data_IF_358784611982
#
_entry.id   IF_358784611982
#
_cell.length_a   1.000
_cell.length_b   1.000
_cell.length_c   1.000
_cell.angle_alpha   90.00
_cell.angle_beta   90.00
_cell.angle_gamma   90.00
#
_symmetry.space_group_name_H-M   'P 1'
#
loop_
_entity.id
_entity.type
_entity.pdbx_description
1 polymer ?
#
# COMPACT_ATOMS: atom_id res chain seq x y z
N UNK A 1 -13.72 -18.66 36.71
CA UNK A 1 -12.90 -19.00 35.70
C UNK A 1 -13.44 -19.33 34.30
N UNK A 2 -13.38 -18.52 33.50
CA UNK A 2 -13.70 -18.80 32.49
C UNK A 2 -12.29 -18.71 31.56
N UNK A 3 -11.88 -19.64 30.68
CA UNK A 3 -10.87 -19.48 30.02
C UNK A 3 -11.30 -19.19 28.56
N UNK A 4 -10.95 -18.42 28.37
CA UNK A 4 -10.83 -17.59 26.48
C UNK A 4 -10.01 -18.51 25.51
N UNK A 5 -10.62 -19.56 25.43
CA UNK A 5 -10.17 -19.96 24.29
C UNK A 5 -9.72 -19.00 22.82
N UNK A 6 -8.34 -19.37 22.71
CA UNK A 6 -7.97 -18.65 21.38
C UNK A 6 -8.49 -18.81 20.13
N UNK A 7 -8.76 -17.43 19.69
CA UNK A 7 -9.38 -17.28 18.14
C UNK A 7 -8.17 -17.08 17.07
N UNK A 8 -7.50 -18.58 17.15
CA UNK A 8 -6.05 -19.20 16.75
C UNK A 8 -6.93 -19.77 14.63
N UNK A 9 -8.24 -20.16 15.12
CA UNK A 9 -8.50 -21.26 14.19
C UNK A 9 -8.74 -20.66 12.86
N UNK A 10 -9.45 -19.29 13.07
CA UNK A 10 -10.63 -18.52 12.18
C UNK A 10 -10.05 -17.70 10.78
N UNK A 11 -8.51 -17.35 11.62
CA UNK A 11 -8.15 -16.27 10.72
C UNK A 11 -7.34 -17.14 9.53
N UNK A 12 -6.97 -18.65 9.64
CA UNK A 12 -6.19 -19.56 8.89
C UNK A 12 -7.11 -19.91 7.69
N UNK A 13 -8.44 -19.92 8.14
CA UNK A 13 -9.44 -20.46 7.09
C UNK A 13 -9.72 -19.45 6.02
N UNK A 14 -9.59 -18.28 6.46
CA UNK A 14 -9.72 -17.17 5.55
C UNK A 14 -8.57 -17.02 4.93
N UNK A 15 -7.40 -17.13 5.14
CA UNK A 15 -6.55 -16.88 4.29
C UNK A 15 -6.70 -17.14 2.64
N UNK A 16 -6.95 -18.48 2.32
CA UNK A 16 -6.47 -19.04 1.27
C UNK A 16 -7.78 -18.38 0.19
N UNK A 17 -9.25 -17.94 0.81
CA UNK A 17 -10.12 -16.74 0.29
C UNK A 17 -9.88 -15.55 -0.10
N UNK A 18 -9.25 -15.11 0.61
CA UNK A 18 -8.49 -13.47 0.62
C UNK A 18 -7.42 -13.88 -0.50
N UNK A 19 -6.61 -14.44 -0.60
CA UNK A 19 -5.31 -14.70 -1.12
C UNK A 19 -6.28 -14.89 -2.47
N UNK A 20 -6.84 -15.82 -2.76
CA UNK A 20 -7.48 -15.47 -4.46
C UNK A 20 -8.20 -14.20 -4.32
N UNK A 21 -9.10 -14.05 -3.56
CA UNK A 21 -9.80 -12.42 -3.57
C UNK A 21 -8.58 -11.41 -4.22
N UNK A 22 -7.86 -11.49 -3.30
CA UNK A 22 -6.86 -10.54 -3.58
C UNK A 22 -6.24 -10.60 -5.05
N UNK A 23 -5.73 -11.56 -5.15
CA UNK A 23 -5.32 -11.84 -6.74
C UNK A 23 -5.74 -11.31 -7.98
N UNK A 24 -7.42 -11.99 -7.65
CA UNK A 24 -8.47 -11.46 -8.87
C UNK A 24 -8.25 -10.53 -8.75
N UNK A 25 -8.18 -9.48 -7.51
CA UNK A 25 -8.43 -7.69 -7.78
C UNK A 25 -7.32 -7.59 -8.43
N UNK A 26 -6.29 -7.32 -8.05
CA UNK A 26 -5.02 -7.21 -8.76
C UNK A 26 -5.19 -7.39 -10.56
N UNK A 27 -5.26 -8.90 -10.87
CA UNK A 27 -5.29 -9.10 -12.21
C UNK A 27 -6.40 -8.11 -12.75
N UNK A 28 -7.45 -8.00 -12.69
CA UNK A 28 -8.81 -6.81 -12.57
C UNK A 28 -8.28 -5.65 -13.02
N UNK A 29 -6.95 -4.57 -12.16
CA UNK A 29 -6.64 -3.75 -11.65
C UNK A 29 -5.47 -3.32 -12.66
N UNK A 30 -4.52 -4.66 -13.15
CA UNK A 30 -3.60 -4.27 -13.70
C UNK A 30 -3.09 -5.81 -15.16
N UNK A 31 -3.31 -5.72 -16.35
CA UNK A 31 -3.29 -6.61 -17.32
C UNK A 31 -2.05 -7.41 -17.36
N UNK A 32 -1.22 -6.29 -17.20
CA UNK A 32 0.11 -7.29 -16.95
C UNK A 32 0.59 -8.16 -15.56
N UNK A 33 0.06 -7.79 -14.48
CA UNK A 33 0.11 -8.41 -13.71
C UNK A 33 -0.97 -10.07 -13.77
N UNK A 34 -1.80 -9.65 -14.80
CA UNK A 34 -2.82 -10.65 -15.10
C UNK A 34 -2.80 -11.47 -16.22
N UNK A 35 -1.56 -11.34 -17.15
CA UNK A 35 -0.60 -12.04 -17.99
C UNK A 35 0.61 -13.08 -17.04
N UNK A 36 0.75 -12.16 -16.37
CA UNK A 36 2.42 -12.67 -15.24
C UNK A 36 1.75 -13.97 -14.30
N UNK A 37 0.28 -13.42 -13.99
CA UNK A 37 0.00 -14.51 -13.11
C UNK A 37 -0.38 -15.82 -14.48
N UNK A 38 -1.66 -15.58 -15.49
CA UNK A 38 -1.30 -16.64 -16.27
C UNK A 38 -0.27 -17.57 -17.00
N UNK A 39 1.19 -16.46 -17.27
CA UNK A 39 1.67 -17.08 -17.69
C UNK A 39 2.77 -18.42 -16.57
N UNK A 40 2.11 -18.39 -15.31
CA UNK A 40 2.74 -18.78 -14.19
C UNK A 40 2.07 -20.31 -13.83
N UNK A 41 0.82 -20.19 -14.50
CA UNK A 41 -0.12 -21.31 -14.49
C UNK A 41 0.48 -22.49 -15.46
N UNK A 42 1.27 -21.83 -16.79
CA UNK A 42 1.06 -22.78 -17.97
C UNK A 42 2.72 -23.46 -17.33
N UNK A 43 3.41 -24.80 -17.25
CA UNK A 43 4.22 -25.44 -17.70
C UNK A 43 4.44 -25.41 -18.68
N UNK A 44 5.82 -25.80 -19.41
CA UNK A 44 6.30 -26.06 -20.33
C UNK A 44 6.18 -27.66 -20.62
N UNK A 45 5.82 -27.83 -22.39
CA UNK A 45 5.15 -29.60 -22.63
C UNK A 45 6.36 -30.22 -21.87
N UNK A 46 5.17 -31.42 -21.28
CA UNK A 46 6.11 -32.37 -20.72
C UNK A 46 6.45 -32.59 -19.04
N UNK A 47 6.42 -30.91 -18.36
CA UNK A 47 6.58 -31.25 -17.31
C UNK A 47 5.33 -31.11 -16.50
N UNK A 48 5.07 -31.91 -15.17
CA UNK A 48 3.79 -31.73 -14.21
C UNK A 48 3.98 -30.45 -13.76
N UNK A 49 2.72 -30.06 -13.84
CA UNK A 49 1.85 -28.42 -12.92
C UNK A 49 2.79 -28.00 -11.98
N UNK A 50 3.85 -26.71 -12.08
CA UNK A 50 4.50 -26.74 -11.04
C UNK A 50 3.60 -26.25 -9.72
N UNK A 51 4.00 -27.02 -8.62
CA UNK A 51 3.76 -26.42 -7.82
C UNK A 51 3.41 -24.89 -7.29
N UNK A 52 2.27 -24.47 -7.52
CA UNK A 52 1.92 -22.99 -7.95
C UNK A 52 2.07 -22.92 -6.63
N UNK A 53 3.26 -21.96 -5.97
CA UNK A 53 3.56 -20.95 -5.04
C UNK A 53 3.75 -20.14 -4.86
N UNK A 54 1.94 -19.45 -4.25
CA UNK A 54 1.47 -18.14 -4.15
C UNK A 54 2.02 -17.14 -2.77
N UNK A 55 2.41 -18.36 -1.90
CA UNK A 55 2.76 -17.67 -0.75
C UNK A 55 3.76 -16.19 -0.75
N UNK A 56 4.23 -15.83 -1.90
CA UNK A 56 5.12 -14.85 -1.75
C UNK A 56 4.31 -13.80 -2.52
N UNK A 57 2.90 -13.70 -3.26
CA UNK A 57 2.46 -12.93 -3.90
C UNK A 57 1.44 -12.01 -3.48
N UNK A 58 1.40 -10.81 -3.81
CA UNK A 58 2.05 -10.13 -4.63
C UNK A 58 3.50 -9.38 -3.70
N UNK A 59 5.07 -9.78 -3.78
CA UNK A 59 5.53 -9.03 -3.13
C UNK A 59 5.42 -7.20 -4.08
N UNK A 60 4.97 -6.76 -3.70
CA UNK A 60 4.98 -5.41 -3.76
C UNK A 60 5.68 -5.18 -2.59
N UNK A 61 6.61 -4.23 -2.76
CA UNK A 61 7.25 -3.34 -1.71
C UNK A 61 7.10 -2.07 -1.83
N UNK A 62 7.16 -1.28 -0.82
CA UNK A 62 7.35 0.34 -1.01
C UNK A 62 8.93 0.67 -1.52
N UNK A 63 9.27 1.19 -2.38
CA UNK A 63 10.61 1.29 -2.68
C UNK A 63 11.38 1.72 -1.71
N UNK A 64 11.26 2.89 -0.69
CA UNK A 64 12.34 3.02 0.09
C UNK A 64 12.11 2.00 1.95
N UNK A 65 10.77 1.86 1.80
CA UNK A 65 10.47 1.33 2.98
C UNK A 65 10.71 0.17 2.98
N UNK A 66 10.70 -0.67 1.89
CA UNK A 66 10.53 -2.20 1.60
C UNK A 66 9.56 -3.09 2.52
N UNK A 67 8.38 -2.30 2.78
CA UNK A 67 7.95 -2.61 3.63
C UNK A 67 6.17 -3.48 2.72
N UNK A 68 6.43 -4.55 3.10
CA UNK A 68 5.22 -5.62 1.80
C UNK A 68 3.69 -4.43 1.79
N UNK A 69 3.35 -4.30 0.78
CA UNK A 69 1.98 -3.88 0.36
C UNK A 69 1.05 -4.70 0.61
N UNK A 70 0.51 -4.46 2.03
CA UNK A 70 -0.46 -5.57 2.55
C UNK A 70 -1.95 -4.74 2.57
N UNK A 71 -3.03 -5.16 2.28
CA UNK A 71 -4.37 -4.05 2.52
C UNK A 71 -4.25 -3.02 3.40
N UNK A 72 -3.62 -3.56 4.56
CA UNK A 72 -3.23 -3.22 5.76
C UNK A 72 -2.59 -1.64 5.96
N UNK A 73 -1.31 -1.79 5.07
CA UNK A 73 -0.26 -0.70 4.88
C UNK A 73 -0.74 -0.12 4.06
N UNK A 74 -1.72 -0.06 2.52
CA UNK A 74 -2.14 0.32 1.67
C UNK A 74 -3.57 1.36 2.25
N UNK A 75 -4.19 0.36 3.48
CA UNK A 75 -5.15 1.42 4.54
C UNK A 75 -4.55 2.63 4.86
N UNK A 76 -3.53 2.42 5.73
CA UNK A 76 -2.82 2.95 6.44
C UNK A 76 -2.06 4.34 5.50
N UNK A 77 -1.56 3.98 4.54
CA UNK A 77 -0.84 5.41 3.29
C UNK A 77 -1.83 5.67 3.17
N UNK A 78 -3.25 5.21 2.27
CA UNK A 78 -3.98 6.08 1.86
C UNK A 78 -4.63 6.70 2.83
N UNK A 79 -4.88 6.78 4.13
CA UNK A 79 -5.48 7.57 5.32
C UNK A 79 -4.48 8.64 5.81
N UNK A 80 -3.31 8.48 5.47
CA UNK A 80 -2.46 9.12 5.65
C UNK A 80 -2.41 10.15 4.39
N UNK A 81 -1.95 9.70 3.56
CA UNK A 81 -2.27 10.57 1.70
C UNK A 81 -3.39 11.74 1.90
N UNK A 82 -4.74 10.88 2.00
CA UNK A 82 -5.68 11.60 2.19
C UNK A 82 -5.92 12.73 2.92
N UNK A 83 -5.02 12.23 4.64
CA UNK A 83 -5.31 14.00 5.35
C UNK A 83 -4.27 14.78 5.02
N UNK A 84 -3.02 14.33 4.71
CA UNK A 84 -1.93 15.65 3.84
C UNK A 84 -2.51 16.27 2.72
N UNK A 85 -3.04 15.64 2.24
CA UNK A 85 -3.75 16.31 0.81
C UNK A 85 -4.58 17.34 1.19
N UNK A 86 -5.81 17.64 1.98
CA UNK A 86 -6.38 17.87 2.72
C UNK A 86 -5.61 18.88 3.14
N UNK A 87 -4.77 19.16 3.69
CA UNK A 87 -3.74 19.65 5.11
C UNK A 87 -2.76 20.42 3.67
N UNK A 88 -2.36 19.99 3.20
CA UNK A 88 -2.33 20.86 2.01
C UNK A 88 -2.60 21.97 0.99
N UNK A 89 -3.86 21.34 0.54
CA UNK A 89 -4.88 21.91 0.35
C UNK A 89 -5.40 23.20 0.88
N UNK A 90 -5.78 23.20 2.33
CA UNK A 90 -6.15 24.50 2.88
C UNK A 90 -5.16 25.50 3.33
N UNK A 91 -3.75 24.50 3.44
CA UNK A 91 -2.43 25.85 3.35
C UNK A 91 -2.34 26.56 2.42
N UNK A 92 -2.36 26.24 1.42
CA UNK A 92 -2.47 26.58 -0.28
C UNK A 92 -3.38 27.43 -0.57
N UNK A 93 -4.96 27.24 -0.09
CA UNK A 93 -5.49 27.87 -0.65
C UNK A 93 -6.11 29.27 0.44
N UNK A 94 -5.54 29.23 1.93
CA UNK A 94 -5.46 30.11 2.90
C UNK A 94 -4.21 31.23 2.83
N UNK A 95 -3.34 31.16 1.97
CA UNK A 95 -1.97 31.59 1.64
C UNK A 95 -2.17 32.30 0.67
N UNK A 96 -2.44 31.80 -0.28
CA UNK A 96 -3.11 32.36 -1.57
C UNK A 96 -3.69 33.23 -1.43
N UNK A 97 -4.82 33.58 -0.88
CA UNK A 97 -5.62 34.73 -0.09
C UNK A 97 -5.53 35.66 0.54
N UNK A 98 -3.71 35.40 1.01
CA UNK A 98 -3.06 36.64 1.87
C UNK A 98 -2.21 36.98 0.51
N UNK A 99 -2.22 36.60 -0.70
CA UNK A 99 -1.35 37.21 -1.25
C UNK A 99 0.28 36.49 -1.34
N UNK A 100 0.39 35.52 -0.05
CA UNK A 100 1.71 35.51 -0.03
C UNK A 100 2.43 34.90 -0.86
N UNK A 101 3.62 35.11 -1.17
CA UNK A 101 4.44 34.79 -2.02
C UNK A 101 4.91 33.25 -2.19
N UNK A 102 4.59 32.42 -3.36
CA UNK A 102 4.81 31.44 -3.51
C UNK A 102 5.66 30.45 -2.68
N UNK A 103 6.99 30.68 -2.94
CA UNK A 103 8.01 30.72 -1.86
C UNK A 103 7.65 30.57 -0.75
N UNK A 104 7.11 31.42 -0.15
CA UNK A 104 6.32 30.63 1.60
C UNK A 104 5.28 30.11 1.45
N UNK A 105 4.22 29.77 0.52
CA UNK A 105 3.99 28.81 0.22
C UNK A 105 4.35 27.74 0.78
N UNK A 106 5.59 27.12 -0.65
CA UNK A 106 5.89 26.07 -0.55
C UNK A 106 6.83 25.57 0.40
N UNK A 107 7.42 26.82 0.98
CA UNK A 107 7.95 26.29 2.81
C UNK A 107 6.74 25.43 3.75
N UNK A 108 6.07 26.07 3.41
CA UNK A 108 4.88 25.63 4.66
C UNK A 108 4.41 24.33 4.53
N UNK A 109 4.53 24.08 3.12
CA UNK A 109 3.71 22.77 2.29
C UNK A 109 5.25 21.89 2.46
N UNK A 110 6.49 22.38 2.17
CA UNK A 110 7.85 21.16 2.70
C UNK A 110 7.31 20.76 4.66
N UNK A 111 7.22 22.11 5.39
CA UNK A 111 7.23 21.96 6.66
C UNK A 111 5.97 20.89 7.20
N UNK A 112 5.00 21.29 6.41
CA UNK A 112 3.79 19.90 6.46
C UNK A 112 4.11 18.10 6.41
N UNK A 113 4.99 18.23 5.58
CA UNK A 113 5.33 16.87 4.80
C UNK A 113 6.53 16.59 5.25
N UNK A 114 7.28 17.14 5.99
CA UNK A 114 8.79 16.97 7.57
C UNK A 114 7.65 16.59 8.80
N UNK A 115 6.85 16.81 8.54
CA UNK A 115 5.61 16.93 10.23
C UNK A 115 4.99 15.23 10.20
N UNK A 116 5.15 14.90 8.83
CA UNK A 116 4.32 13.55 8.59
C UNK A 116 4.86 12.46 9.43
N UNK A 117 4.01 11.03 9.72
CA UNK A 117 4.72 10.00 10.50
C UNK A 117 5.86 9.41 9.86
N UNK A 118 7.26 9.25 10.49
CA UNK A 118 7.88 9.12 9.78
C UNK A 118 7.74 7.55 9.21
N UNK A 119 7.21 6.24 9.28
CA UNK A 119 6.36 5.09 8.60
C UNK A 119 5.80 5.80 7.16
N UNK A 120 5.22 7.05 7.29
CA UNK A 120 4.67 7.15 5.84
C UNK A 120 5.45 8.51 4.99
N UNK A 121 6.16 8.91 5.63
CA UNK A 121 7.46 9.56 4.86
C UNK A 121 8.46 8.56 4.14
N UNK A 122 9.30 7.04 5.08
CA UNK A 122 9.40 5.75 4.42
C UNK A 122 8.76 5.29 3.62
N UNK A 123 7.20 5.45 3.49
CA UNK A 123 6.60 4.99 2.02
C UNK A 123 6.30 5.70 1.32
N UNK A 124 6.70 6.92 1.02
CA UNK A 124 6.22 8.14 0.15
C UNK A 124 7.19 8.46 -0.36
N UNK A 125 8.71 7.76 0.10
CA UNK A 125 9.84 8.57 -0.13
C UNK A 125 10.35 10.10 -0.47
N UNK A 126 9.71 10.22 0.70
CA UNK A 126 10.12 11.96 1.50
C UNK A 126 11.45 11.57 2.40
N UNK A 127 12.49 11.76 1.85
CA UNK A 127 13.76 11.92 2.24
C UNK A 127 14.37 13.47 3.78
N UNK A 128 13.79 14.39 3.53
CA UNK A 128 13.99 15.70 4.13
C UNK A 128 13.47 15.34 5.49
N UNK A 129 13.67 15.93 6.28
CA UNK A 129 13.31 16.28 7.77
C UNK A 129 12.22 17.26 7.88
#
# INVERSE_FOLDING_TARGET
>A
MTMLISTKNHSDALLPFSQRAYMLSVAYRDPQKAAALLSSCQPEAGNPLPLLNFSGWPDVRYATSGELQTPESEDYFNKISSAATLLRAAIIDAEQQKNTPAFYILDKVLNLNSALPERYKKMANISYS
#
